data_IF_524804864058
#
_entry.id   IF_524804864058
#
_cell.length_a   1.000
_cell.length_b   1.000
_cell.length_c   1.000
_cell.angle_alpha   90.00
_cell.angle_beta   90.00
_cell.angle_gamma   90.00
#
_symmetry.space_group_name_H-M   'P 1'
#
loop_
_entity.id
_entity.type
_entity.pdbx_description
1 polymer ?
#
# COMPACT_ATOMS: atom_id res chain seq x y z
N UNK A 1 -38.67 6.02 34.87
CA UNK A 1 -38.12 6.03 36.16
C UNK A 1 -37.01 4.20 35.83
N UNK A 2 -38.12 3.38 35.54
CA UNK A 2 -36.90 2.02 35.65
C UNK A 2 -35.99 1.66 34.28
N UNK A 3 -36.39 2.68 32.98
CA UNK A 3 -35.13 2.49 32.49
C UNK A 3 -34.17 2.89 32.75
N UNK A 4 -33.98 4.39 33.59
CA UNK A 4 -32.93 5.10 34.31
C UNK A 4 -32.19 4.07 35.07
N UNK A 5 -33.16 3.87 36.08
CA UNK A 5 -32.38 3.01 37.17
C UNK A 5 -31.36 1.98 36.71
N UNK A 6 -32.34 1.13 35.75
CA UNK A 6 -31.87 0.04 35.07
C UNK A 6 -30.12 0.54 34.75
N UNK A 7 -29.73 2.03 33.61
CA UNK A 7 -29.12 2.12 33.29
C UNK A 7 -27.87 2.21 34.18
N UNK A 8 -27.81 3.04 35.20
CA UNK A 8 -27.33 3.54 36.30
C UNK A 8 -26.95 2.34 37.03
N UNK A 9 -27.69 1.23 37.54
CA UNK A 9 -27.52 0.37 38.02
C UNK A 9 -26.46 -0.59 37.41
N UNK A 10 -26.71 -0.92 35.97
CA UNK A 10 -25.57 -1.74 35.16
C UNK A 10 -24.32 -0.59 34.87
N UNK A 11 -24.18 0.02 34.87
CA UNK A 11 -23.01 1.31 34.90
C UNK A 11 -22.59 1.76 36.19
N UNK A 12 -22.59 1.29 37.23
CA UNK A 12 -22.34 2.11 38.62
C UNK A 12 -21.04 1.78 38.68
N UNK A 13 -20.29 0.44 38.32
CA UNK A 13 -18.32 0.39 38.30
C UNK A 13 -17.89 1.32 37.53
N UNK A 14 -17.25 2.16 38.08
CA UNK A 14 -16.07 3.30 37.66
C UNK A 14 -15.08 2.63 37.29
N UNK A 15 -14.80 0.90 37.76
CA UNK A 15 -13.61 0.56 37.32
C UNK A 15 -14.23 -0.47 36.02
N UNK A 16 -14.86 -0.29 35.55
CA UNK A 16 -15.04 -1.18 34.34
C UNK A 16 -15.38 -0.29 33.14
N UNK A 17 -15.41 0.91 33.28
CA UNK A 17 -15.34 1.96 32.25
C UNK A 17 -13.63 2.72 31.98
N UNK A 18 -13.24 2.41 33.06
CA UNK A 18 -11.30 2.84 33.43
C UNK A 18 -10.67 1.13 32.78
N UNK A 19 -11.04 0.05 32.95
CA UNK A 19 -10.68 -1.40 32.66
C UNK A 19 -10.55 -1.09 31.49
N UNK A 20 -9.01 -1.01 30.76
CA UNK A 20 -8.26 -1.43 29.78
C UNK A 20 -9.41 -2.70 29.00
N UNK A 21 -10.16 -2.71 27.79
CA UNK A 21 -10.69 -3.81 27.23
C UNK A 21 -9.63 -5.03 26.64
N UNK A 22 -9.55 -5.72 27.75
CA UNK A 22 -8.68 -7.08 27.15
C UNK A 22 -9.26 -7.69 26.42
N UNK A 23 -8.79 -7.32 24.77
CA UNK A 23 -9.03 -8.32 23.88
C UNK A 23 -8.32 -9.48 23.90
N UNK A 24 -8.97 -10.63 24.22
CA UNK A 24 -8.72 -11.87 24.48
C UNK A 24 -7.73 -11.82 23.40
N UNK A 25 -6.27 -12.15 23.07
CA UNK A 25 -5.15 -12.01 22.13
C UNK A 25 -5.89 -13.80 21.48
N UNK A 26 -5.93 -13.83 20.42
CA UNK A 26 -6.09 -14.75 19.43
C UNK A 26 -4.90 -15.26 19.25
N UNK A 27 -4.32 -16.36 19.53
CA UNK A 27 -2.52 -16.33 19.00
C UNK A 27 -2.78 -17.54 17.79
N UNK A 28 -3.22 -16.38 16.77
CA UNK A 28 -3.20 -16.39 14.95
C UNK A 28 -1.74 -16.83 15.22
N UNK A 29 -1.17 -18.60 15.13
CA UNK A 29 -0.09 -19.18 14.37
C UNK A 29 0.09 -19.51 13.30
N UNK A 30 0.91 -17.93 12.56
CA UNK A 30 0.87 -18.18 10.65
C UNK A 30 2.25 -19.16 10.29
N UNK A 31 1.99 -20.71 10.93
CA UNK A 31 3.13 -21.08 10.92
C UNK A 31 3.67 -21.35 9.22
N UNK A 32 2.58 -21.56 8.63
CA UNK A 32 2.56 -21.90 7.09
C UNK A 32 3.47 -20.74 6.55
N UNK A 33 3.73 -19.51 7.30
CA UNK A 33 5.08 -18.39 6.93
C UNK A 33 6.32 -18.86 7.15
N UNK A 34 6.36 -19.74 7.94
CA UNK A 34 8.03 -20.15 8.46
C UNK A 34 9.16 -20.71 7.24
N UNK A 35 7.80 -21.67 6.49
CA UNK A 35 8.93 -22.11 5.31
C UNK A 35 9.75 -20.63 4.35
N UNK A 36 9.20 -19.53 4.66
CA UNK A 36 10.55 -18.22 4.04
C UNK A 36 11.30 -17.48 5.05
N UNK A 37 11.59 -17.95 5.88
CA UNK A 37 12.56 -17.78 6.57
C UNK A 37 12.67 -16.08 7.02
N UNK A 38 13.37 -15.34 6.46
CA UNK A 38 13.65 -14.11 7.19
C UNK A 38 11.89 -13.37 6.49
N UNK A 39 11.75 -13.42 5.50
CA UNK A 39 10.65 -13.14 4.30
C UNK A 39 9.80 -13.42 5.36
N UNK A 40 9.21 -14.68 5.41
CA UNK A 40 8.02 -15.00 6.22
C UNK A 40 7.68 -14.47 7.63
N UNK A 41 8.96 -14.44 8.24
CA UNK A 41 9.07 -13.40 9.79
C UNK A 41 8.41 -12.03 9.48
N UNK A 42 8.67 -11.23 8.46
CA UNK A 42 8.51 -9.78 7.87
C UNK A 42 6.60 -9.86 7.52
N UNK A 43 6.36 -10.92 7.05
CA UNK A 43 5.36 -10.80 6.72
C UNK A 43 4.36 -11.24 7.37
N UNK A 44 4.37 -12.22 8.80
CA UNK A 44 4.33 -12.66 9.50
C UNK A 44 3.83 -11.43 10.59
N UNK A 45 4.72 -10.61 10.72
CA UNK A 45 4.55 -9.38 11.29
C UNK A 45 3.26 -8.08 10.68
N UNK A 46 3.64 -7.77 9.45
CA UNK A 46 3.05 -7.18 8.61
C UNK A 46 1.41 -7.51 8.68
N UNK A 47 1.04 -8.88 8.56
CA UNK A 47 0.04 -9.35 8.72
C UNK A 47 -0.92 -8.84 10.24
N UNK A 48 0.21 -9.45 11.01
CA UNK A 48 -0.67 -9.29 12.83
C UNK A 48 -0.71 -7.76 12.58
N UNK A 49 0.51 -7.23 12.30
CA UNK A 49 0.02 -5.22 12.38
C UNK A 49 -0.78 -4.66 11.47
N UNK A 50 -1.44 -5.70 10.41
CA UNK A 50 -2.92 -4.90 9.96
C UNK A 50 -3.99 -5.42 10.72
N UNK A 51 -4.11 -6.78 11.03
CA UNK A 51 -5.22 -7.12 12.05
C UNK A 51 -5.54 -6.60 13.34
N UNK A 52 -3.91 -6.12 13.74
CA UNK A 52 -3.92 -5.81 15.18
C UNK A 52 -4.61 -4.36 15.10
N UNK A 53 -4.30 -3.72 14.33
CA UNK A 53 -4.35 -1.88 14.48
C UNK A 53 -5.67 -1.61 13.55
N UNK A 54 -5.81 -0.03 13.90
CA UNK A 54 -7.11 0.35 13.69
C UNK A 54 -6.92 1.17 12.76
N UNK A 55 -5.61 1.82 12.48
CA UNK A 55 -5.12 2.44 11.34
C UNK A 55 -4.86 1.76 10.01
N UNK A 56 -4.01 0.52 9.89
CA UNK A 56 -4.15 -0.25 9.10
C UNK A 56 -5.39 -0.83 8.55
N UNK A 57 -5.85 -1.13 9.68
CA UNK A 57 -7.11 -1.99 9.01
C UNK A 57 -8.11 -0.85 7.82
N UNK A 58 -7.88 0.23 8.11
CA UNK A 58 -9.20 1.69 7.53
C UNK A 58 -7.90 1.48 6.31
N UNK A 59 -6.86 1.57 6.23
CA UNK A 59 -5.96 1.63 4.90
C UNK A 59 -6.23 0.22 4.16
N UNK A 60 -6.63 -0.84 4.08
CA UNK A 60 -7.14 -2.03 3.81
C UNK A 60 -8.49 -1.75 3.24
N UNK A 61 -9.57 -0.90 3.90
CA UNK A 61 -10.43 -0.87 3.92
C UNK A 61 -10.44 0.33 2.51
N UNK A 62 -9.69 1.45 2.41
CA UNK A 62 -9.51 2.61 1.68
C UNK A 62 -8.99 1.86 0.25
N UNK A 63 -8.21 0.60 0.45
CA UNK A 63 -7.11 -0.31 -0.63
C UNK A 63 -8.57 -0.69 -1.39
N UNK A 64 -9.87 -1.34 -0.52
CA UNK A 64 -10.79 -2.10 -1.24
C UNK A 64 -11.71 -0.81 -1.80
N UNK A 65 -11.77 0.25 -1.26
CA UNK A 65 -12.43 1.52 -1.91
C UNK A 65 -11.86 1.44 -3.49
N UNK A 66 -10.20 1.46 -3.56
CA UNK A 66 -10.00 1.93 -5.01
C UNK A 66 -10.41 0.52 -5.55
N UNK A 67 -11.05 -0.12 -5.29
CA UNK A 67 -11.13 -1.38 -6.52
C UNK A 67 -12.92 -0.38 -6.98
N UNK A 68 -13.23 0.07 -6.53
CA UNK A 68 -14.66 0.53 -6.91
C UNK A 68 -14.46 2.30 -7.35
N UNK A 69 -13.23 2.62 -7.61
CA UNK A 69 -12.64 4.08 -8.52
C UNK A 69 -13.25 3.72 -9.95
N UNK A 70 -12.29 2.02 -10.06
CA UNK A 70 -12.80 1.86 -11.90
C UNK A 70 -13.26 2.34 -11.99
N UNK A 71 -15.36 2.11 -11.55
CA UNK A 71 -16.17 2.61 -11.88
C UNK A 71 -16.88 3.83 -12.72
N UNK A 72 -16.16 4.81 -11.89
CA UNK A 72 -15.84 5.95 -12.40
C UNK A 72 -15.30 6.36 -14.24
N UNK A 73 -14.47 5.10 -14.85
CA UNK A 73 -13.73 4.93 -16.08
C UNK A 73 -14.05 4.49 -16.95
N UNK A 74 -14.93 3.02 -16.42
CA UNK A 74 -15.28 1.92 -16.98
C UNK A 74 -16.99 1.50 -17.28
N UNK A 75 -17.66 2.63 -16.58
CA UNK A 75 -19.11 2.57 -16.44
C UNK A 75 -19.74 3.54 -17.99
N UNK A 76 -18.96 4.20 -18.20
CA UNK A 76 -19.32 5.15 -19.34
C UNK A 76 -20.25 6.35 -18.48
N UNK A 77 -20.58 6.67 -17.36
CA UNK A 77 -21.35 7.37 -16.72
C UNK A 77 -20.78 9.07 -16.32
N UNK A 78 -19.84 9.08 -16.67
CA UNK A 78 -19.16 10.03 -17.55
C UNK A 78 -17.73 10.22 -18.10
N UNK A 79 -18.41 11.23 -19.19
CA UNK A 79 -18.01 11.10 -20.48
C UNK A 79 -16.51 11.38 -20.86
N UNK A 80 -16.34 12.74 -19.89
CA UNK A 80 -14.49 13.09 -19.81
C UNK A 80 -13.73 12.28 -19.42
N UNK A 81 -13.80 10.67 -18.83
CA UNK A 81 -13.42 9.65 -18.09
C UNK A 81 -13.49 8.40 -19.42
N UNK A 82 -14.86 8.66 -20.08
CA UNK A 82 -14.35 7.31 -21.12
C UNK A 82 -13.64 7.61 -22.55
N UNK A 83 -12.38 7.74 -21.73
CA UNK A 83 -11.27 7.93 -23.08
C UNK A 83 -10.16 7.05 -22.52
N UNK A 84 -9.46 6.35 -23.84
CA UNK A 84 -8.58 5.16 -23.11
C UNK A 84 -7.36 5.37 -22.50
N UNK A 85 -6.25 6.81 -22.30
CA UNK A 85 -5.87 7.29 -21.42
C UNK A 85 -6.42 7.03 -20.30
N UNK A 86 -7.68 7.31 -19.83
CA UNK A 86 -7.95 8.19 -18.66
C UNK A 86 -7.96 6.04 -17.86
N UNK A 87 -8.83 5.16 -18.84
CA UNK A 87 -8.89 3.96 -18.45
C UNK A 87 -7.62 3.55 -17.92
N UNK A 88 -6.62 3.60 -18.22
CA UNK A 88 -5.07 3.21 -17.74
C UNK A 88 -5.15 4.02 -16.39
N UNK A 89 -5.30 5.27 -16.63
CA UNK A 89 -5.01 5.75 -14.88
C UNK A 89 -6.09 5.02 -13.79
N UNK A 90 -7.24 4.87 -14.36
CA UNK A 90 -8.24 4.19 -13.64
C UNK A 90 -7.34 2.62 -13.51
N UNK A 91 -7.48 2.02 -14.10
CA UNK A 91 -6.79 0.43 -14.21
C UNK A 91 -5.39 0.22 -13.30
N UNK A 92 -4.57 1.46 -13.02
CA UNK A 92 -3.20 1.45 -11.92
C UNK A 92 -4.18 1.93 -10.53
N UNK A 93 -5.13 2.78 -10.35
CA UNK A 93 -5.52 2.13 -9.03
C UNK A 93 -6.28 1.19 -8.36
N UNK A 94 -7.08 0.64 -9.41
CA UNK A 94 -7.89 -0.60 -9.35
C UNK A 94 -7.10 -1.67 -8.61
N UNK A 95 -6.03 -1.76 -9.41
CA UNK A 95 -4.80 -2.42 -8.49
C UNK A 95 -3.90 -2.24 -7.83
N UNK A 96 -3.91 -1.14 -7.79
CA UNK A 96 -2.68 -0.08 -6.80
C UNK A 96 -3.12 -0.33 -5.60
N UNK A 97 -4.85 -0.29 -5.31
CA UNK A 97 -4.98 0.53 -4.22
C UNK A 97 -4.47 0.63 -2.54
N UNK A 98 -3.92 -0.85 -2.50
CA UNK A 98 -2.70 -1.20 -1.24
C UNK A 98 -1.92 -0.68 -1.61
N UNK A 99 -0.78 -0.81 -2.58
CA UNK A 99 0.51 -0.21 -3.07
C UNK A 99 0.41 1.70 -2.97
N UNK A 100 -0.92 2.21 -3.07
CA UNK A 100 -1.19 3.33 -2.91
C UNK A 100 -1.23 4.12 -1.51
N UNK A 101 -2.13 3.22 -0.43
CA UNK A 101 -2.56 3.38 0.73
C UNK A 101 -1.39 2.96 1.37
N UNK A 102 -1.43 1.68 1.60
CA UNK A 102 -0.51 0.68 2.68
C UNK A 102 1.08 1.25 2.42
N UNK A 103 1.28 1.09 1.35
CA UNK A 103 2.64 0.92 0.20
C UNK A 103 3.21 2.32 1.20
N UNK A 104 2.55 3.37 0.40
CA UNK A 104 3.49 4.71 1.12
C UNK A 104 4.09 4.87 2.29
N UNK A 105 3.52 3.87 3.87
CA UNK A 105 3.98 4.24 5.16
C UNK A 105 4.86 2.83 4.92
N UNK A 106 5.57 2.33 4.13
CA UNK A 106 6.11 1.06 4.76
C UNK A 106 7.31 1.07 5.83
N UNK A 107 7.61 2.14 5.72
CA UNK A 107 8.71 2.25 6.99
C UNK A 107 8.14 2.66 8.28
N UNK A 108 6.99 3.38 7.82
CA UNK A 108 6.68 4.15 9.12
C UNK A 108 5.47 3.21 10.03
N UNK A 109 4.82 2.09 8.95
CA UNK A 109 4.56 1.20 10.00
C UNK A 109 5.04 0.37 11.08
N UNK A 110 6.64 0.43 10.87
CA UNK A 110 7.49 -0.09 11.78
C UNK A 110 7.78 0.73 12.60
N UNK A 111 7.54 2.00 12.60
CA UNK A 111 8.34 3.09 13.20
C UNK A 111 8.67 2.92 15.00
N UNK A 112 7.38 1.92 15.37
CA UNK A 112 8.01 1.88 16.97
C UNK A 112 8.42 1.19 17.60
N UNK A 113 9.19 0.42 16.75
CA UNK A 113 10.16 -0.91 16.90
C UNK A 113 11.20 -0.62 15.64
N UNK A 114 11.41 0.22 14.86
CA UNK A 114 12.26 1.03 13.68
C UNK A 114 13.48 0.31 14.39
N UNK A 115 13.64 1.08 15.46
CA UNK A 115 15.26 1.24 16.25
C UNK A 115 15.82 -0.20 16.44
N UNK A 116 14.74 -1.27 17.26
CA UNK A 116 15.05 -2.52 17.48
C UNK A 116 16.02 -3.10 16.33
N UNK A 117 14.67 -3.30 15.27
CA UNK A 117 15.00 -3.83 13.93
C UNK A 117 16.22 -3.36 13.80
N UNK A 118 17.01 -2.01 13.39
CA UNK A 118 18.19 -1.41 12.78
C UNK A 118 19.42 -1.73 13.99
N UNK A 119 19.12 -2.24 15.10
CA UNK A 119 20.61 -3.25 15.43
C UNK A 119 20.07 -4.88 15.70
N UNK A 120 19.36 -5.24 15.02
CA UNK A 120 19.29 -6.73 14.52
C UNK A 120 20.26 -7.09 13.32
N UNK A 121 20.87 -7.98 13.47
CA UNK A 121 21.51 -8.32 12.11
C UNK A 121 20.42 -8.70 10.85
N UNK A 122 19.89 -7.89 10.45
CA UNK A 122 18.84 -8.11 9.45
C UNK A 122 19.28 -7.30 8.56
N UNK A 123 19.03 -7.91 7.21
CA UNK A 123 20.02 -7.46 5.81
C UNK A 123 18.72 -6.59 5.27
N UNK A 124 19.37 -4.79 5.15
CA UNK A 124 17.87 -4.25 4.55
C UNK A 124 17.30 -4.85 3.16
N UNK A 125 18.02 -5.51 2.35
CA UNK A 125 17.73 -6.50 1.67
C UNK A 125 16.67 -6.90 1.36
N UNK A 126 16.53 -8.22 2.48
CA UNK A 126 15.32 -9.02 2.90
C UNK A 126 13.79 -8.08 3.43
N UNK A 127 14.14 -7.01 4.08
CA UNK A 127 13.79 -5.80 4.64
C UNK A 127 12.10 -5.78 3.35
N UNK A 128 13.16 -5.18 2.78
CA UNK A 128 12.79 -4.16 1.23
C UNK A 128 11.94 -5.53 0.87
N UNK A 129 12.63 -6.94 0.61
CA UNK A 129 11.89 -7.76 -0.37
C UNK A 129 10.51 -8.38 0.22
N UNK A 130 10.74 -8.65 1.44
CA UNK A 130 9.69 -8.69 2.81
C UNK A 130 8.17 -7.64 2.05
N UNK A 131 8.27 -6.43 2.23
CA UNK A 131 7.60 -5.70 1.76
C UNK A 131 7.14 -5.02 0.56
N UNK A 132 8.18 -5.57 -0.42
CA UNK A 132 7.74 -5.67 -1.81
C UNK A 132 6.68 -6.74 -2.33
N UNK A 133 6.54 -7.85 -1.83
CA UNK A 133 6.15 -9.00 -1.82
C UNK A 133 4.98 -8.82 -1.40
N UNK A 134 4.19 -8.00 0.03
CA UNK A 134 3.18 -7.11 0.53
C UNK A 134 2.90 -6.92 -0.60
N UNK A 135 3.08 -6.22 -1.17
CA UNK A 135 2.58 -5.71 -2.30
C UNK A 135 2.61 -6.07 -3.75
N UNK A 136 3.10 -7.21 -3.95
CA UNK A 136 3.00 -7.82 -4.89
C UNK A 136 1.65 -8.95 -4.66
N UNK A 137 1.73 -9.46 -3.50
CA UNK A 137 0.51 -10.31 -3.13
C UNK A 137 -0.86 -9.38 -3.31
N UNK A 138 -0.81 -8.37 -2.56
CA UNK A 138 -1.88 -7.41 -2.48
C UNK A 138 -2.43 -7.14 -4.01
N UNK A 139 -1.31 -6.31 -4.52
CA UNK A 139 -2.06 -6.19 -6.16
C UNK A 139 -2.53 -7.73 -6.86
N UNK A 140 -1.91 -8.94 -6.56
CA UNK A 140 -3.06 -9.98 -7.25
C UNK A 140 -4.32 -9.75 -6.74
N UNK A 141 -4.53 -9.81 -4.93
CA UNK A 141 -5.59 -10.21 -4.86
C UNK A 141 -6.39 -9.44 -5.35
N UNK A 142 -5.99 -7.91 -5.31
CA UNK A 142 -6.71 -6.45 -6.04
C UNK A 142 -7.49 -6.87 -7.18
N UNK A 143 -6.00 -7.56 -8.73
CA UNK A 143 -6.22 -7.69 -9.65
C UNK A 143 -7.72 -9.09 -9.74
N UNK A 144 -7.37 -10.08 -9.08
CA UNK A 144 -8.26 -11.11 -9.05
C UNK A 144 -9.49 -10.91 -8.65
N UNK A 145 -9.61 -9.70 -7.82
CA UNK A 145 -11.23 -9.40 -7.28
C UNK A 145 -11.30 -8.46 -7.78
N UNK A 146 -10.74 -7.46 -9.19
CA UNK A 146 -11.16 -6.65 -9.82
C UNK A 146 -12.06 -7.37 -11.42
N UNK A 147 -11.69 -9.07 -11.56
CA UNK A 147 -12.37 -9.24 -12.39
C UNK A 147 -13.69 -9.09 -12.40
N UNK A 148 -14.66 -8.72 -12.05
CA UNK A 148 -16.33 -8.66 -11.68
C UNK A 148 -16.03 -7.56 -12.96
N UNK A 149 -14.91 -6.26 -13.27
CA UNK A 149 -14.63 -5.73 -14.11
C UNK A 149 -14.88 -6.25 -15.84
N UNK A 150 -14.76 -7.96 -15.85
CA UNK A 150 -15.38 -8.60 -17.32
C UNK A 150 -16.23 -7.84 -17.58
N UNK A 151 -17.34 -7.92 -17.07
CA UNK A 151 -19.04 -7.51 -16.68
C UNK A 151 -19.23 -6.28 -18.08
N UNK A 152 -18.17 -5.05 -17.73
CA UNK A 152 -18.24 -3.64 -18.80
C UNK A 152 -17.65 -4.10 -19.98
N UNK A 153 -16.94 -5.51 -20.12
CA UNK A 153 -15.99 -5.37 -20.99
C UNK A 153 -15.01 -5.86 -20.90
N UNK A 154 -14.08 -7.37 -21.56
CA UNK A 154 -12.87 -7.93 -21.40
C UNK A 154 -11.71 -6.62 -21.69
N UNK A 155 -12.00 -5.92 -22.76
CA UNK A 155 -10.64 -4.96 -22.56
C UNK A 155 -10.68 -3.98 -21.41
N UNK A 156 -11.46 -3.95 -20.47
CA UNK A 156 -11.11 -3.41 -19.35
C UNK A 156 -10.44 -3.91 -18.36
N UNK A 157 -10.76 -5.55 -18.42
CA UNK A 157 -10.18 -6.30 -17.34
C UNK A 157 -8.58 -6.39 -18.05
N UNK A 158 -8.53 -6.32 -19.18
CA UNK A 158 -7.02 -6.64 -19.62
C UNK A 158 -6.18 -5.13 -19.25
N UNK A 159 -6.67 -3.80 -19.55
CA UNK A 159 -6.30 -2.66 -18.93
C UNK A 159 -6.16 -2.69 -17.41
N UNK A 160 -6.53 -3.25 -16.73
CA UNK A 160 -6.63 -3.42 -14.84
C UNK A 160 -5.32 -4.74 -15.08
N UNK A 161 -5.08 -5.68 -16.24
CA UNK A 161 -3.81 -6.58 -15.48
C UNK A 161 -2.81 -5.93 -16.12
N UNK A 162 -2.71 -4.74 -17.45
CA UNK A 162 -1.59 -3.98 -17.63
C UNK A 162 -1.12 -3.29 -16.56
N UNK A 163 -2.20 -2.86 -15.90
CA UNK A 163 -1.87 -1.54 -14.60
C UNK A 163 -1.50 -2.82 -13.65
N UNK A 164 -1.72 -3.81 -13.24
CA UNK A 164 -1.17 -4.57 -12.14
C UNK A 164 0.19 -4.90 -12.31
N UNK A 165 0.64 -5.04 -13.83
CA UNK A 165 1.95 -5.55 -14.37
C UNK A 165 2.29 -4.42 -14.00
N UNK A 166 2.40 -3.21 -14.43
CA UNK A 166 3.19 -2.02 -14.19
C UNK A 166 3.58 -1.90 -12.56
N UNK A 167 1.87 -1.74 -12.14
CA UNK A 167 1.99 -1.74 -10.37
C UNK A 167 3.47 -2.34 -9.41
N UNK A 168 3.30 -3.62 -9.88
CA UNK A 168 4.33 -4.88 -9.32
C UNK A 168 5.81 -4.60 -10.08
N UNK A 169 5.59 -3.63 -11.15
CA UNK A 169 6.94 -3.74 -11.60
C UNK A 169 7.59 -2.62 -11.79
N UNK A 170 6.62 -1.39 -11.50
CA UNK A 170 7.29 0.16 -11.37
C UNK A 170 6.78 0.75 -10.54
N UNK A 171 5.53 0.93 -10.10
CA UNK A 171 5.03 1.61 -8.62
C UNK A 171 5.37 1.42 -8.03
N UNK A 172 5.67 0.22 -7.50
CA UNK A 172 6.12 -0.65 -6.25
C UNK A 172 7.38 -0.43 -5.59
N UNK A 173 8.55 -0.04 -6.72
CA UNK A 173 9.98 0.41 -6.58
C UNK A 173 9.72 2.02 -5.99
N UNK A 174 9.40 2.64 -6.89
CA UNK A 174 9.04 4.44 -6.39
C UNK A 174 8.69 4.32 -5.16
N UNK A 175 7.31 3.25 -4.86
CA UNK A 175 6.77 3.34 -3.00
C UNK A 175 7.91 3.07 -2.34
N UNK A 176 8.80 2.07 -2.26
CA UNK A 176 9.76 1.74 -1.60
C UNK A 176 10.64 2.69 -1.39
N UNK A 177 11.13 3.13 -2.62
CA UNK A 177 12.12 4.62 -2.57
C UNK A 177 11.42 5.64 -1.52
N UNK A 178 10.18 5.89 -2.25
CA UNK A 178 10.03 6.98 -1.45
C UNK A 178 9.82 6.62 0.18
N UNK A 179 9.87 5.32 0.50
CA UNK A 179 9.42 5.16 1.99
C UNK A 179 11.14 5.71 2.70
N UNK A 180 11.93 5.31 1.99
CA UNK A 180 13.41 5.84 2.63
C UNK A 180 13.56 7.28 2.92
N UNK A 181 12.12 8.00 2.42
CA UNK A 181 12.66 9.69 2.71
C UNK A 181 10.94 9.78 3.41
N UNK A 182 10.17 8.96 3.83
CA UNK A 182 8.94 8.95 4.91
C UNK A 182 9.44 8.74 6.25
N UNK A 183 9.82 10.10 6.78
CA UNK A 183 10.47 9.90 8.37
C UNK A 183 9.40 10.34 9.29
N UNK A 184 7.84 10.18 9.34
CA UNK A 184 7.27 9.95 10.02
C UNK A 184 6.37 9.24 10.58
N UNK A 185 6.73 9.63 12.00
CA UNK A 185 6.30 7.66 12.62
C UNK A 185 4.49 7.72 12.70
N UNK A 186 4.17 6.45 12.74
CA UNK A 186 2.37 6.50 12.19
C UNK A 186 2.00 6.08 13.85
N UNK A 187 1.15 6.39 14.28
CA UNK A 187 0.59 6.37 15.71
C UNK A 187 -0.89 4.53 15.31
N UNK A 188 -0.30 3.82 15.47
CA UNK A 188 -0.88 3.15 14.84
C UNK A 188 -2.62 2.83 16.16
N UNK A 189 -2.91 2.98 17.13
CA UNK A 189 -3.86 3.12 17.85
C UNK A 189 -4.82 4.43 17.40
N UNK A 190 -4.46 5.26 16.60
CA UNK A 190 -5.71 6.49 16.13
C UNK A 190 -6.11 6.20 14.34
N UNK A 191 -7.24 5.84 14.26
CA UNK A 191 -7.45 6.39 12.99
C UNK A 191 -7.76 7.40 12.38
N UNK A 192 -7.59 8.73 13.18
CA UNK A 192 -7.17 10.06 12.87
C UNK A 192 -5.96 9.64 11.84
N UNK A 193 -5.62 10.58 10.84
CA UNK A 193 -4.35 10.70 9.72
C UNK A 193 -4.06 10.14 9.04
N UNK A 194 -4.84 9.09 8.89
CA UNK A 194 -4.90 7.97 7.36
C UNK A 194 -5.23 8.96 6.24
N UNK A 195 -5.79 10.11 6.84
CA UNK A 195 -5.73 11.36 5.25
C UNK A 195 -5.69 12.81 6.44
N UNK A 196 -4.50 13.49 5.69
CA UNK A 196 -4.49 15.06 6.33
C UNK A 196 -3.79 14.91 7.63
N UNK A 197 -2.72 14.67 8.01
CA UNK A 197 -1.58 14.58 8.57
C UNK A 197 -0.78 15.28 8.05
N UNK A 198 -0.95 17.09 8.48
CA UNK A 198 0.11 17.86 7.98
C UNK A 198 1.85 17.69 8.25
N UNK A 199 2.01 17.10 9.16
CA UNK A 199 3.37 16.46 9.30
C UNK A 199 4.04 15.60 8.02
N UNK A 200 3.14 15.03 7.11
CA UNK A 200 3.41 13.68 6.64
C UNK A 200 3.97 14.60 4.75
N UNK A 201 4.34 15.61 4.65
CA UNK A 201 4.50 16.78 3.67
C UNK A 201 5.98 16.42 3.59
N UNK A 202 6.16 15.10 2.21
CA UNK A 202 7.89 15.39 1.86
C UNK A 202 7.79 15.30 0.74
N UNK A 203 8.99 16.92 0.47
CA UNK A 203 8.96 16.99 -1.07
C UNK A 203 9.69 15.75 -1.88
N UNK A 204 10.15 14.87 -1.64
CA UNK A 204 10.39 13.88 -2.49
C UNK A 204 9.55 12.86 -2.60
N UNK A 205 9.01 12.64 -1.67
CA UNK A 205 7.55 11.31 -1.79
C UNK A 205 6.50 12.50 -2.67
N UNK A 206 6.53 13.30 -2.95
CA UNK A 206 5.84 14.10 -3.86
C UNK A 206 6.39 13.61 -5.06
N UNK A 207 7.48 14.40 -5.61
CA UNK A 207 7.97 14.06 -6.67
C UNK A 207 8.10 12.59 -7.06
N UNK A 208 8.34 11.98 -6.06
CA UNK A 208 8.26 10.12 -6.42
C UNK A 208 6.12 9.53 -7.20
N UNK A 209 5.86 10.19 -6.54
CA UNK A 209 4.51 10.53 -7.03
C UNK A 209 4.03 11.01 -8.62
N UNK A 210 4.52 11.80 -9.23
CA UNK A 210 4.57 12.17 -10.55
C UNK A 210 4.86 11.07 -11.60
N UNK A 211 6.42 10.59 -11.34
CA UNK A 211 6.23 9.53 -12.27
C UNK A 211 5.13 8.28 -12.26
N UNK A 212 5.11 8.04 -10.95
CA UNK A 212 4.22 6.58 -10.61
C UNK A 212 2.99 7.13 -11.32
N UNK A 213 2.08 8.26 -11.16
CA UNK A 213 1.19 8.28 -11.79
C UNK A 213 1.11 8.46 -13.72
N UNK A 214 2.33 9.74 -13.53
CA UNK A 214 1.96 10.23 -15.30
C UNK A 214 2.73 9.22 -16.13
N UNK A 215 3.87 8.20 -15.91
CA UNK A 215 4.64 7.66 -16.58
C UNK A 215 3.70 6.59 -17.50
N UNK A 216 2.77 5.56 -16.99
CA UNK A 216 1.67 4.86 -17.40
C UNK A 216 1.03 5.74 -18.66
N UNK A 217 0.59 7.01 -18.11
CA UNK A 217 -0.23 7.30 -19.10
C UNK A 217 0.47 7.81 -19.93
N UNK A 218 1.64 8.62 -20.09
CA UNK A 218 2.45 8.78 -21.13
C UNK A 218 3.25 7.79 -21.85
N UNK A 219 3.14 6.40 -21.62
CA UNK A 219 3.81 5.30 -22.14
C UNK A 219 2.86 4.92 -22.92
N UNK A 220 1.42 5.41 -22.27
CA UNK A 220 0.43 4.74 -23.10
C UNK A 220 0.05 5.19 -23.78
N UNK A 221 -0.20 6.99 -23.99
CA UNK A 221 -0.65 7.93 -24.44
C UNK A 221 0.13 7.93 -26.28
N UNK A 222 1.43 7.69 -25.62
CA UNK A 222 2.59 7.82 -26.83
C UNK A 222 2.19 6.42 -28.02
N UNK A 223 1.85 5.29 -26.90
CA UNK A 223 2.06 3.82 -27.87
C UNK A 223 0.55 4.15 -28.92
N UNK A 224 -0.37 4.62 -28.10
CA UNK A 224 -1.57 5.00 -28.96
C UNK A 224 -2.09 5.48 -29.69
N UNK A 225 -1.10 6.67 -29.79
CA UNK A 225 -0.71 7.62 -30.99
C UNK A 225 0.00 6.94 -32.67
N UNK A 226 0.57 6.23 -31.41
CA UNK A 226 1.83 5.34 -32.89
C UNK A 226 0.65 4.31 -33.78
N UNK A 227 0.28 3.32 -32.82
CA UNK A 227 -0.85 2.05 -33.57
C UNK A 227 -1.95 2.11 -32.91
N UNK A 228 -2.63 3.11 -31.79
CA UNK A 228 -4.05 2.56 -31.16
C UNK A 228 -3.79 1.29 -29.88
N UNK A 229 -4.42 1.33 -29.76
CA UNK A 229 -4.89 0.59 -27.71
C UNK A 229 -3.59 -0.19 -27.80
N UNK A 230 -3.56 -1.42 -28.77
CA UNK A 230 -2.61 -2.19 -28.31
C UNK A 230 -1.16 -2.28 -28.04
N UNK A 231 -1.04 -1.32 -28.82
CA UNK A 231 0.25 -0.50 -28.46
C UNK A 231 1.23 0.18 -27.34
N UNK A 232 -0.21 1.19 -26.93
CA UNK A 232 -0.27 1.78 -25.92
C UNK A 232 0.03 0.48 -24.34
N UNK A 233 -0.78 -0.59 -24.28
CA UNK A 233 -0.97 -1.25 -23.49
C UNK A 233 0.55 -2.05 -23.03
N UNK A 234 0.43 -2.45 -24.94
CA UNK A 234 2.14 -3.27 -24.87
C UNK A 234 3.16 -2.28 -24.05
N UNK A 235 3.36 -1.01 -24.43
CA UNK A 235 4.28 -0.12 -23.55
C UNK A 235 4.18 0.00 -22.20
N UNK A 236 3.31 0.00 -21.40
CA UNK A 236 2.94 0.40 -20.30
C UNK A 236 3.39 -1.59 -20.17
N UNK A 237 2.84 -2.58 -20.14
CA UNK A 237 3.72 -3.72 -19.97
C UNK A 237 4.94 -3.95 -20.04
N UNK A 238 5.45 -3.69 -20.97
CA UNK A 238 6.65 -3.74 -21.21
C UNK A 238 7.65 -2.61 -20.09
N UNK A 239 7.26 -1.63 -20.05
CA UNK A 239 8.12 -1.04 -19.06
C UNK A 239 7.64 -1.46 -17.35
N UNK A 240 6.40 -2.47 -17.15
CA UNK A 240 6.77 -2.62 -15.76
C UNK A 240 7.09 -4.61 -15.75
N UNK A 241 7.30 -4.62 -17.10
CA UNK A 241 7.88 -6.22 -16.95
C UNK A 241 9.40 -6.15 -16.61
N UNK A 242 10.14 -4.51 -17.45
CA UNK A 242 11.58 -4.56 -17.14
C UNK A 242 11.95 -3.97 -15.84
N UNK A 243 10.51 -3.36 -15.54
CA UNK A 243 10.94 -2.97 -13.79
C UNK A 243 11.02 -4.33 -13.11
N UNK A 244 10.42 -5.27 -13.17
CA UNK A 244 10.45 -6.28 -12.59
C UNK A 244 11.45 -6.98 -12.85
N UNK A 245 11.56 -7.34 -13.89
CA UNK A 245 13.32 -7.79 -14.12
C UNK A 245 14.18 -7.21 -13.37
N UNK A 246 14.27 -6.02 -13.49
CA UNK A 246 15.52 -4.97 -13.03
C UNK A 246 15.49 -5.04 -11.31
N UNK A 247 14.37 -5.51 -11.17
CA UNK A 247 14.31 -5.30 -9.28
C UNK A 247 15.78 -5.77 -8.66
N UNK A 248 16.46 -6.70 -8.96
CA UNK A 248 17.25 -6.77 -8.06
C UNK A 248 18.63 -5.54 -8.38
N UNK A 249 19.02 -5.01 -9.50
CA UNK A 249 19.46 -3.79 -9.64
C UNK A 249 18.83 -2.84 -8.50
N UNK A 250 17.67 -2.67 -8.65
CA UNK A 250 17.05 -1.28 -8.20
C UNK A 250 16.83 -1.79 -6.60
N UNK A 251 16.70 -2.48 -5.95
CA UNK A 251 16.67 -3.10 -4.68
C UNK A 251 18.10 -2.22 -4.29
N UNK A 252 19.06 -2.98 -5.02
CA UNK A 252 20.22 -2.20 -4.14
C UNK A 252 20.55 -1.00 -4.39
N UNK A 253 20.16 -0.36 -5.40
CA UNK A 253 20.14 1.37 -5.24
C UNK A 253 19.34 1.52 -4.17
N UNK A 254 17.93 1.52 -3.60
CA UNK A 254 16.90 1.49 -2.67
C UNK A 254 17.56 1.19 -1.49
N UNK A 255 18.26 0.25 -1.37
CA UNK A 255 19.19 -0.77 0.06
C UNK A 255 20.44 0.51 0.49
N UNK A 256 20.80 0.99 -0.45
CA UNK A 256 22.00 2.12 -0.29
C UNK A 256 21.17 3.59 0.48
N UNK A 257 20.22 4.32 -0.17
CA UNK A 257 19.56 5.20 0.29
C UNK A 257 18.94 4.73 1.32
N UNK A 258 18.19 3.42 1.91
CA UNK A 258 17.60 3.56 3.18
C UNK A 258 18.84 3.00 4.43
N UNK A 259 20.13 3.11 3.96
CA UNK A 259 21.14 3.21 4.74
C UNK A 259 21.56 4.68 5.10
N UNK A 260 21.76 5.28 3.68
CA UNK A 260 22.12 6.86 4.15
C UNK A 260 21.28 7.06 5.55
N UNK A 261 19.59 6.94 4.72
CA UNK A 261 18.92 7.45 5.72
C UNK A 261 18.73 6.99 6.93
N UNK A 262 19.13 5.61 7.39
CA UNK A 262 18.77 4.94 8.99
C UNK A 262 18.69 6.22 9.97
N UNK A 263 20.16 6.90 9.93
CA UNK A 263 19.91 7.47 11.52
C UNK A 263 19.15 8.62 11.45
N UNK A 264 18.81 9.16 10.29
CA UNK A 264 17.86 10.34 10.41
C UNK A 264 15.82 9.67 10.31
N UNK A 265 15.93 8.89 10.43
CA UNK A 265 14.59 8.00 10.10
C UNK A 265 14.52 7.84 11.65
N UNK A 266 15.32 6.80 12.44
CA UNK A 266 15.58 6.63 13.98
C UNK A 266 15.44 7.88 14.63
N UNK A 267 15.98 8.89 14.05
CA UNK A 267 15.66 10.45 15.09
C UNK A 267 14.38 11.05 14.79
N UNK A 268 14.26 10.68 13.80
CA UNK A 268 12.60 11.19 13.34
C UNK A 268 11.39 10.51 14.18
N UNK A 269 11.26 9.17 13.99
CA UNK A 269 10.58 7.70 14.72
C UNK A 269 10.91 7.50 16.86
N UNK A 270 11.91 8.37 16.63
CA UNK A 270 11.63 8.95 18.54
C UNK A 270 11.40 9.78 19.13
N UNK A 271 10.98 11.16 17.99
CA UNK A 271 10.53 11.82 18.09
C UNK A 271 9.06 11.84 18.21
N UNK A 272 8.58 11.45 19.53
CA UNK A 272 6.75 11.37 19.99
C UNK A 272 6.52 12.88 19.90
N UNK A 273 5.43 13.20 18.94
CA UNK A 273 4.58 14.56 19.24
C UNK A 273 3.77 14.02 20.35
#
# INVERSE_FOLDING_TARGET
YAFTFKYFKNNLFLDAGLSKKEDIAATENLSWLNQFGILGTFLKNDIKLIKRNKRSKMTIFMSIMFLFYGLLFFSGGIETYNNPTMHIFGAIFVSGGFLFTFGQFVPSWDSSYYQLMMTQNIPYRGYITSKWWLIVIATVISTIIASFYIYFGLQYYIIILVGAIYNIGVNSHLVLLGGAYTKTPVDLSSASGAFGDKKAFNVNVMLLTIPKLLLPVVLYWIGFKINGSNLGLAFVALAGVTGFVLRSKVFSLIEKRYKVEKYSTISAYKQKN
#
